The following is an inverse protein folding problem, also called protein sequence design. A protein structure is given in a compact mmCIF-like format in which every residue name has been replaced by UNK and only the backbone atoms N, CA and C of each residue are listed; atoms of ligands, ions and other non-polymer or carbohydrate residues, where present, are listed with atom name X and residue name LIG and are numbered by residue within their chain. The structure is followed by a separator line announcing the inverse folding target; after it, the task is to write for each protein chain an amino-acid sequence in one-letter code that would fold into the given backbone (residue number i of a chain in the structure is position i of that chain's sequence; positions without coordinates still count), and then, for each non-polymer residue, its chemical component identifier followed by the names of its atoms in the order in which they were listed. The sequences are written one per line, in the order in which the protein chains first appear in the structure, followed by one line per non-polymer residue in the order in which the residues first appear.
data_IF_336725751988
#
_entry.id   IF_336725751988
#
_cell.length_a   1.000
_cell.length_b   1.000
_cell.length_c   1.000
_cell.angle_alpha   90.00
_cell.angle_beta   90.00
_cell.angle_gamma   90.00
#
_symmetry.space_group_name_H-M   'P 1'
#
loop_
_entity.id
_entity.type
_entity.pdbx_description
1 polymer ?
#
# COMPACT_ATOMS: atom_id res chain seq x y z
N UNK A 1 11.44 -4.79 -11.34
CA UNK A 1 12.00 -5.75 -10.37
C UNK A 1 13.23 -5.92 -9.20
N UNK A 2 13.80 -5.52 -10.34
CA UNK A 2 15.49 -5.56 -9.57
C UNK A 2 15.70 -4.10 -8.90
N UNK A 3 15.23 -2.80 -9.35
CA UNK A 3 15.11 -1.69 -8.71
C UNK A 3 14.34 -1.56 -7.24
N UNK A 4 13.14 -2.24 -7.49
CA UNK A 4 12.41 -2.84 -5.84
C UNK A 4 13.39 -3.17 -4.84
N UNK A 5 13.88 -4.37 -5.55
CA UNK A 5 15.14 -5.18 -4.66
C UNK A 5 16.10 -4.52 -4.53
N UNK A 6 16.70 -3.96 -4.99
CA UNK A 6 17.92 -3.11 -4.77
C UNK A 6 17.14 -1.77 -3.57
N UNK A 7 16.27 -1.13 -3.93
CA UNK A 7 15.16 -0.18 -2.73
C UNK A 7 15.22 -0.62 -0.94
N UNK A 8 14.46 -1.74 -1.52
CA UNK A 8 14.44 -2.91 0.20
C UNK A 8 15.55 -3.04 0.62
N UNK A 9 16.67 -3.58 -0.13
CA UNK A 9 18.17 -3.84 0.41
C UNK A 9 18.64 -2.57 1.32
N UNK A 10 18.81 -0.96 0.11
CA UNK A 10 19.30 0.03 0.98
C UNK A 10 18.59 0.59 2.10
N UNK A 11 17.26 0.24 2.14
CA UNK A 11 16.33 0.79 3.69
C UNK A 11 16.10 -0.04 4.54
N UNK A 12 16.83 -1.63 4.50
CA UNK A 12 16.65 -2.54 5.84
C UNK A 12 15.11 -2.72 5.17
N UNK A 13 14.76 -3.44 5.07
CA UNK A 13 13.02 -3.34 5.12
C UNK A 13 12.80 -4.95 5.91
N UNK A 14 11.92 -4.63 6.83
CA UNK A 14 11.65 -6.34 7.49
C UNK A 14 10.09 -6.35 6.83
N UNK A 15 9.94 -6.09 5.77
CA UNK A 15 8.48 -6.60 5.06
C UNK A 15 9.07 -6.85 3.46
N UNK A 16 8.81 -7.77 2.73
CA UNK A 16 8.96 -7.68 0.94
C UNK A 16 8.05 -6.69 1.08
N UNK A 17 9.05 -5.79 -0.82
CA UNK A 17 8.69 -5.48 -1.41
C UNK A 17 8.01 -6.06 -2.56
N UNK A 18 6.39 -6.22 -3.02
CA UNK A 18 6.48 -6.71 -4.43
C UNK A 18 6.16 -5.60 -5.75
N UNK A 19 6.60 -6.35 -6.83
CA UNK A 19 6.81 -5.50 -8.02
C UNK A 19 5.69 -5.68 -8.38
N UNK A 20 4.54 -4.85 -9.19
CA UNK A 20 3.40 -4.65 -9.82
C UNK A 20 3.94 -4.05 -11.19
N UNK A 21 4.93 -4.70 -12.14
CA UNK A 21 5.08 -3.91 -13.23
C UNK A 21 4.53 -3.85 -14.44
N UNK A 22 3.21 -4.83 -14.48
CA UNK A 22 2.16 -4.91 -15.00
C UNK A 22 0.47 -4.31 -14.87
N UNK A 23 0.77 -3.62 -13.46
CA UNK A 23 -0.32 -2.62 -12.73
C UNK A 23 -1.63 -3.37 -12.45
N UNK A 24 -1.29 -5.09 -12.83
CA UNK A 24 -2.48 -5.73 -12.14
C UNK A 24 -3.42 -5.75 -10.84
N UNK A 25 -2.26 -5.40 -9.83
CA UNK A 25 -2.41 -6.00 -8.59
C UNK A 25 -3.17 -4.33 -8.47
N UNK A 26 -2.46 -3.29 -8.75
CA UNK A 26 -3.00 -1.92 -8.76
C UNK A 26 -4.69 -1.68 -9.08
N UNK A 27 -4.38 -1.98 -10.26
CA UNK A 27 -6.17 -2.44 -10.96
C UNK A 27 -7.16 -2.87 -9.71
N UNK A 28 -6.58 -4.39 -9.58
CA UNK A 28 -7.80 -5.37 -8.67
C UNK A 28 -8.11 -4.56 -7.77
N UNK A 29 -6.82 -4.01 -7.12
CA UNK A 29 -7.08 -3.03 -5.64
C UNK A 29 -7.71 -1.60 -5.67
N UNK A 30 -7.85 -1.19 -7.09
CA UNK A 30 -8.56 0.38 -7.19
C UNK A 30 -7.70 1.07 -7.21
N UNK A 31 -6.24 0.71 -6.80
CA UNK A 31 -4.98 1.79 -6.86
C UNK A 31 -4.27 2.57 -7.54
N UNK A 32 -4.74 1.74 -9.35
CA UNK A 32 -4.40 2.18 -10.63
C UNK A 32 -4.80 3.90 -10.71
N UNK A 33 -3.92 4.43 -10.75
CA UNK A 33 -4.06 5.67 -11.61
C UNK A 33 -4.54 5.90 -13.24
N UNK A 34 -5.64 6.83 -13.87
CA UNK A 34 -6.32 7.26 -14.91
C UNK A 34 -5.13 7.07 -15.61
N UNK A 35 -5.72 6.49 -16.58
CA UNK A 35 -4.76 6.42 -17.78
C UNK A 35 -3.87 8.06 -18.62
N UNK A 36 -4.76 9.13 -18.33
CA UNK A 36 -4.16 10.19 -18.36
C UNK A 36 -3.42 11.08 -17.54
N UNK A 37 -3.29 10.28 -15.96
CA UNK A 37 -2.54 11.07 -15.39
C UNK A 37 -1.17 11.20 -15.25
N UNK A 38 -0.87 12.40 -14.96
CA UNK A 38 0.96 12.44 -15.33
C UNK A 38 2.05 11.37 -14.82
N UNK A 39 1.36 11.08 -13.40
CA UNK A 39 2.02 9.80 -12.37
C UNK A 39 1.63 8.29 -13.01
N UNK A 40 0.72 8.23 -14.23
CA UNK A 40 -0.04 6.69 -14.53
C UNK A 40 1.19 5.84 -14.29
N UNK A 41 2.34 5.58 -14.44
CA UNK A 41 3.25 4.68 -13.79
C UNK A 41 3.42 4.57 -12.56
N UNK A 42 2.75 5.28 -11.51
CA UNK A 42 2.88 4.91 -9.92
C UNK A 42 1.54 4.27 -9.53
N UNK A 43 1.43 3.72 -8.40
CA UNK A 43 0.05 3.31 -7.77
C UNK A 43 -0.56 4.86 -6.84
N UNK A 44 -1.78 4.89 -6.70
CA UNK A 44 -2.56 5.78 -5.83
C UNK A 44 -1.53 5.36 -4.20
N UNK A 45 -1.39 6.57 -3.81
CA UNK A 45 -0.79 6.33 -2.43
C UNK A 45 -2.61 5.40 -1.49
N UNK A 46 -2.77 4.33 -1.34
CA UNK A 46 -3.71 3.72 -0.14
C UNK A 46 -3.11 2.52 0.45
N UNK A 47 -3.37 2.64 1.85
CA UNK A 47 -3.31 1.44 2.86
C UNK A 47 -4.27 0.41 2.48
N UNK A 48 -4.00 -0.90 2.86
CA UNK A 48 -4.67 -2.00 3.06
C UNK A 48 -4.83 -2.59 4.15
N UNK A 49 -5.66 -2.88 4.95
CA UNK A 49 -5.71 -3.78 6.00
C UNK A 49 -6.35 -5.18 5.94
N UNK A 50 -5.66 -6.23 5.18
CA UNK A 50 -6.21 -7.58 5.26
C UNK A 50 -6.11 -8.47 6.19
N UNK A 51 -7.51 -8.99 6.47
CA UNK A 51 -7.39 -10.05 7.42
C UNK A 51 -6.99 -11.25 7.64
N UNK A 52 -6.80 -12.25 8.50
CA UNK A 52 -6.31 -13.87 8.35
C UNK A 52 -7.87 -14.43 7.50
N UNK A 53 -8.32 -14.13 6.87
CA UNK A 53 -9.02 -14.66 5.72
C UNK A 53 -9.06 -14.17 4.31
N UNK A 54 -7.95 -13.44 3.99
CA UNK A 54 -8.05 -12.70 3.04
C UNK A 54 -9.40 -11.45 2.78
N UNK A 55 -9.53 -11.36 3.53
CA UNK A 55 -10.79 -9.92 2.99
C UNK A 55 -10.04 -8.56 3.38
N UNK A 56 -10.65 -7.51 2.61
CA UNK A 56 -10.31 -6.22 3.33
C UNK A 56 -10.97 -5.70 4.44
N UNK A 57 -10.20 -5.75 5.73
CA UNK A 57 -10.82 -5.11 6.95
C UNK A 57 -10.77 -3.96 7.17
N UNK A 58 -10.29 -3.08 6.48
CA UNK A 58 -9.99 -1.59 6.17
C UNK A 58 -9.66 -1.19 5.04
N UNK A 59 -9.45 0.38 4.88
CA UNK A 59 -8.85 1.28 3.67
C UNK A 59 -8.77 2.31 3.84
N UNK A 60 -7.16 2.54 3.80
CA UNK A 60 -6.95 4.21 4.15
C UNK A 60 -6.02 5.05 2.29
N UNK A 61 -7.47 5.59 2.15
CA UNK A 61 -6.78 6.24 1.09
C UNK A 61 -5.91 7.66 1.22
N UNK A 62 -5.16 8.32 0.90
CA UNK A 62 -4.63 9.57 0.38
C UNK A 62 -5.00 10.82 0.95
N UNK A 63 -6.39 10.94 1.08
CA UNK A 63 -7.09 12.08 1.45
C UNK A 63 -7.39 11.75 2.94
N UNK A 64 -7.34 10.40 3.41
CA UNK A 64 -7.72 10.15 4.53
C UNK A 64 -7.02 10.03 5.52
N UNK A 65 -5.37 10.08 4.88
CA UNK A 65 -4.49 9.72 6.07
C UNK A 65 -3.93 11.09 5.93
N UNK A 66 -4.06 11.72 7.88
CA UNK A 66 -3.66 12.39 8.29
C UNK A 66 -1.96 13.13 8.21
N UNK A 67 -1.52 12.48 9.04
CA UNK A 67 -0.26 11.91 8.55
C UNK A 67 0.32 11.01 8.35
N UNK A 68 1.59 10.49 7.39
CA UNK A 68 2.14 9.70 7.25
C UNK A 68 3.47 8.94 7.73
N UNK A 69 3.57 10.08 9.06
CA UNK A 69 4.31 9.73 10.27
C UNK A 69 4.02 9.19 11.32
N UNK A 70 2.56 9.09 11.29
CA UNK A 70 2.25 8.40 12.47
C UNK A 70 0.64 7.55 12.16
N UNK A 71 0.39 7.50 10.35
CA UNK A 71 -0.18 6.39 10.09
C UNK A 71 -0.65 5.21 10.67
N UNK A 72 1.01 4.61 10.99
CA UNK A 72 1.46 3.27 11.48
C UNK A 72 0.67 2.54 12.45
N UNK A 73 0.46 3.78 13.79
CA UNK A 73 -0.17 3.99 15.33
C UNK A 73 -1.84 3.78 14.79
N UNK A 74 -2.23 4.74 13.92
CA UNK A 74 -3.50 4.24 13.63
C UNK A 74 -3.69 2.60 13.22
N UNK A 75 -3.54 2.33 12.33
CA UNK A 75 -3.59 0.91 11.74
C UNK A 75 -3.72 -0.21 13.16
N UNK A 76 -1.84 -0.04 13.60
CA UNK A 76 -1.72 -0.83 15.08
C UNK A 76 -2.89 -0.78 16.35
N UNK A 77 -3.77 0.36 15.98
CA UNK A 77 -5.26 0.48 16.91
C UNK A 77 -6.26 -0.20 16.23
N UNK A 78 -6.42 0.08 14.85
CA UNK A 78 -7.61 -1.01 14.28
C UNK A 78 -7.31 -2.02 14.24
N UNK A 79 -5.79 -2.83 14.25
CA UNK A 79 -5.65 -4.33 14.29
C UNK A 79 -5.42 -4.56 15.84
N UNK A 80 -5.41 -3.71 17.07
CA UNK A 80 -5.74 -4.05 18.43
C UNK A 80 -7.44 -4.29 18.98
N UNK A 81 -8.20 -3.21 18.02
CA UNK A 81 -9.75 -2.96 18.45
C UNK A 81 -10.60 -4.53 17.70
N UNK A 82 -9.81 -5.06 16.71
CA UNK A 82 -10.45 -6.09 15.98
C UNK A 82 -10.39 -7.74 17.04
N UNK A 83 -9.09 -7.96 17.81
CA UNK A 83 -8.32 -8.72 18.29
C UNK A 83 -8.77 -9.42 20.17
#
# INVERSE_FOLDING_TARGET
VEEQKKFADEHDFLFPLISDPERKIGELYGAARPADDPAVAFPLRISFLISPEGLIAAIWNQDSITDFQTHGDEVLSVIRSQS
#
